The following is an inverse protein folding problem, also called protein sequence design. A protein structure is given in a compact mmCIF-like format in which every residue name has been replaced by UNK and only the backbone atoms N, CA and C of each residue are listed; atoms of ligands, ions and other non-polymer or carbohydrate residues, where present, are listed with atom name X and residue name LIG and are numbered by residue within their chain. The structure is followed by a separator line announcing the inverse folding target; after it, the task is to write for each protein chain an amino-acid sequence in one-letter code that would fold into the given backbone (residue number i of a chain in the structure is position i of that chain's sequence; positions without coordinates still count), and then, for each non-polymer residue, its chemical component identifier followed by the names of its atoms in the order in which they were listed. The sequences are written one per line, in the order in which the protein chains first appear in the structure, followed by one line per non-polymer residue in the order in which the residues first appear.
data_IF_478879130895
#
_entry.id   IF_478879130895
#
_cell.length_a   1.000
_cell.length_b   1.000
_cell.length_c   1.000
_cell.angle_alpha   90.00
_cell.angle_beta   90.00
_cell.angle_gamma   90.00
#
_symmetry.space_group_name_H-M   'P 1'
#
loop_
_entity.id
_entity.type
_entity.pdbx_description
1 polymer ?
#
# COMPACT_ATOMS: atom_id res chain seq x y z
N UNK A 1 -12.51 -64.93 -47.63
CA UNK A 1 -11.29 -64.97 -47.84
C UNK A 1 -10.84 -64.86 -46.53
N UNK A 2 -9.98 -65.90 -45.49
CA UNK A 2 -8.75 -66.48 -44.27
C UNK A 2 -9.15 -65.13 -43.62
N UNK A 3 -9.34 -65.29 -42.73
CA UNK A 3 -8.72 -66.02 -40.91
C UNK A 3 -7.23 -64.93 -40.52
N UNK A 4 -7.80 -64.24 -39.44
CA UNK A 4 -7.23 -64.59 -37.91
C UNK A 4 -5.16 -64.27 -38.13
N UNK A 5 -5.27 -63.66 -37.25
CA UNK A 5 -4.83 -63.26 -35.78
C UNK A 5 -3.13 -63.10 -35.51
N UNK A 6 -2.50 -62.57 -34.97
CA UNK A 6 -0.96 -62.33 -34.08
C UNK A 6 -0.05 -61.72 -34.31
N UNK A 7 0.58 -61.14 -33.40
CA UNK A 7 0.62 -60.27 -32.01
C UNK A 7 2.42 -59.56 -32.28
N UNK A 8 2.39 -58.36 -31.65
CA UNK A 8 3.10 -57.35 -30.91
C UNK A 8 4.66 -58.13 -31.37
N UNK A 9 5.76 -57.13 -31.41
CA UNK A 9 6.73 -56.55 -30.73
C UNK A 9 6.92 -54.88 -31.39
N UNK A 10 7.34 -54.21 -30.08
CA UNK A 10 7.40 -53.20 -29.71
C UNK A 10 8.73 -52.29 -30.12
N UNK A 11 8.76 -51.27 -30.76
CA UNK A 11 9.71 -50.04 -30.76
C UNK A 11 9.58 -48.46 -30.79
N UNK A 12 9.61 -48.42 -29.29
CA UNK A 12 10.25 -46.85 -29.33
C UNK A 12 10.94 -46.09 -29.67
N UNK A 13 10.93 -44.79 -29.90
CA UNK A 13 11.37 -43.82 -29.31
C UNK A 13 10.78 -42.54 -28.68
N UNK A 14 11.36 -42.32 -27.67
CA UNK A 14 10.99 -41.07 -27.24
C UNK A 14 10.96 -39.36 -28.60
N UNK A 15 10.04 -38.97 -28.83
CA UNK A 15 9.74 -37.37 -29.28
C UNK A 15 9.90 -36.80 -28.33
N UNK A 16 10.33 -36.04 -27.10
CA UNK A 16 10.00 -34.75 -26.31
C UNK A 16 9.52 -33.86 -26.97
N UNK A 17 8.57 -33.82 -26.65
CA UNK A 17 7.45 -32.43 -27.09
C UNK A 17 7.76 -31.49 -25.77
N UNK A 18 8.82 -30.68 -25.74
CA UNK A 18 8.74 -29.18 -25.44
C UNK A 18 7.29 -28.63 -25.42
N UNK A 19 6.67 -28.63 -23.83
CA UNK A 19 5.92 -27.49 -23.97
C UNK A 19 6.31 -26.65 -23.13
N UNK A 20 6.64 -25.29 -23.78
CA UNK A 20 6.76 -24.03 -23.53
C UNK A 20 5.93 -24.01 -22.56
N UNK A 21 6.57 -23.91 -21.71
CA UNK A 21 6.11 -23.67 -20.06
C UNK A 21 6.18 -21.34 -20.06
N UNK A 22 5.28 -20.98 -20.27
CA UNK A 22 5.37 -19.84 -20.91
C UNK A 22 3.91 -19.33 -20.77
N UNK A 23 3.05 -18.88 -19.23
CA UNK A 23 2.01 -17.63 -19.13
C UNK A 23 2.16 -17.67 -17.74
N UNK A 24 3.07 -16.67 -17.41
CA UNK A 24 2.38 -15.75 -16.10
C UNK A 24 2.91 -16.79 -14.75
N UNK A 25 4.02 -16.35 -14.61
CA UNK A 25 4.83 -16.08 -13.34
C UNK A 25 4.29 -14.76 -12.99
N UNK A 26 3.28 -14.19 -12.49
CA UNK A 26 2.98 -13.32 -11.74
C UNK A 26 3.82 -12.51 -10.51
N UNK A 27 5.18 -12.27 -10.87
CA UNK A 27 5.94 -11.08 -10.96
C UNK A 27 4.61 -10.17 -10.09
N UNK A 28 4.81 -10.13 -8.86
CA UNK A 28 4.15 -9.28 -7.56
C UNK A 28 4.96 -8.25 -7.94
N UNK A 29 5.06 -6.90 -8.92
CA UNK A 29 5.91 -5.89 -8.58
C UNK A 29 5.33 -5.18 -7.47
N UNK A 30 5.61 -5.20 -6.28
CA UNK A 30 5.64 -4.59 -5.19
C UNK A 30 6.59 -3.51 -5.32
N UNK A 31 6.19 -2.62 -5.60
CA UNK A 31 7.25 -1.64 -5.07
C UNK A 31 6.92 -1.02 -4.18
N UNK A 32 8.16 -0.87 -3.06
CA UNK A 32 8.50 0.41 -1.91
C UNK A 32 8.09 1.74 -2.30
N UNK A 33 6.92 2.51 -1.92
CA UNK A 33 6.55 3.96 -2.30
C UNK A 33 7.37 5.33 -0.99
N UNK A 34 7.56 5.03 -0.21
CA UNK A 34 8.10 5.55 1.10
C UNK A 34 8.17 4.93 1.55
N UNK A 35 9.54 5.53 3.12
CA UNK A 35 9.30 4.57 4.56
C UNK A 35 8.39 3.62 5.08
N UNK A 36 8.74 2.18 4.46
CA UNK A 36 7.75 0.92 5.29
C UNK A 36 6.64 0.92 4.23
N UNK A 37 6.35 1.31 3.18
CA UNK A 37 5.18 1.48 2.45
C UNK A 37 5.17 0.43 1.41
N UNK A 38 4.45 -0.52 1.40
CA UNK A 38 4.66 -1.13 0.22
C UNK A 38 3.05 -1.44 -0.96
N UNK A 39 3.17 -1.11 -1.99
CA UNK A 39 2.29 -1.07 -2.77
C UNK A 39 2.08 -2.56 -3.63
N UNK A 40 1.23 -2.98 -3.89
CA UNK A 40 0.61 -4.35 -4.51
C UNK A 40 -0.44 -3.88 -5.62
N UNK A 41 -0.54 -4.60 -6.80
CA UNK A 41 -1.90 -4.33 -7.47
C UNK A 41 -2.58 -5.90 -7.37
N UNK A 42 -4.22 -5.88 -7.96
CA UNK A 42 -4.75 -6.77 -7.81
C UNK A 42 -5.80 -6.08 -8.18
N UNK A 43 -7.21 -7.18 -8.14
CA UNK A 43 -8.86 -7.13 -8.98
C UNK A 43 -9.41 -6.95 -7.82
N UNK A 44 -10.09 -5.77 -8.06
CA UNK A 44 -11.50 -6.12 -7.10
C UNK A 44 -12.63 -7.46 -7.35
N UNK A 45 -12.73 -8.02 -6.24
CA UNK A 45 -13.61 -9.13 -5.95
C UNK A 45 -15.04 -8.99 -4.90
N UNK A 46 -15.67 -9.67 -4.44
CA UNK A 46 -16.86 -9.67 -3.28
C UNK A 46 -16.50 -10.93 -2.56
N UNK A 47 -15.92 -11.21 -1.42
CA UNK A 47 -16.20 -12.19 -0.63
C UNK A 47 -17.53 -13.10 -0.38
N UNK A 48 -17.78 -14.02 0.20
CA UNK A 48 -18.86 -14.75 0.45
C UNK A 48 -19.86 -13.96 1.36
N UNK A 49 -19.20 -12.75 2.02
CA UNK A 49 -20.09 -12.17 3.01
C UNK A 49 -20.29 -11.01 2.33
N UNK A 50 -20.40 -10.43 0.88
CA UNK A 50 -20.48 -9.27 0.07
C UNK A 50 -19.53 -7.94 0.55
N UNK A 51 -18.59 -8.27 1.18
CA UNK A 51 -17.52 -7.64 1.38
C UNK A 51 -16.52 -6.97 0.07
N UNK A 52 -16.20 -5.78 -0.02
CA UNK A 52 -15.35 -5.36 -1.11
C UNK A 52 -13.75 -6.06 -1.09
N UNK A 53 -13.15 -6.67 -1.87
CA UNK A 53 -11.72 -7.32 -1.23
C UNK A 53 -10.92 -7.08 -2.68
N UNK A 54 -9.59 -6.95 -2.40
CA UNK A 54 -8.64 -6.89 -3.91
C UNK A 54 -8.26 -8.18 -3.82
N UNK A 55 -7.93 -9.10 -4.49
CA UNK A 55 -7.18 -10.34 -5.10
C UNK A 55 -6.15 -9.86 -5.76
N UNK A 56 -4.88 -10.31 -4.95
CA UNK A 56 -3.58 -9.76 -5.13
C UNK A 56 -2.87 -11.04 -5.52
N UNK A 57 -1.61 -11.18 -5.67
CA UNK A 57 -0.48 -12.37 -5.77
C UNK A 57 -0.30 -12.58 -4.39
N UNK A 58 -0.59 -12.00 -3.50
CA UNK A 58 -0.13 -12.35 -2.14
C UNK A 58 -1.11 -12.65 -1.65
N UNK A 59 -2.68 -12.91 -1.43
CA UNK A 59 -3.67 -12.75 -0.88
C UNK A 59 -4.61 -11.87 -1.73
N UNK A 60 -5.90 -12.17 -0.28
CA UNK A 60 -6.49 -11.48 -0.19
C UNK A 60 -6.53 -10.30 0.40
N UNK A 61 -7.05 -8.84 -0.06
CA UNK A 61 -6.72 -7.56 0.73
C UNK A 61 -8.51 -6.80 1.31
N UNK A 62 -9.17 -6.66 2.25
CA UNK A 62 -10.34 -6.39 2.34
C UNK A 62 -10.11 -5.08 2.51
N UNK A 63 -10.96 -4.45 1.93
CA UNK A 63 -11.42 -3.31 1.44
C UNK A 63 -12.30 -2.33 2.35
N UNK A 64 -12.15 -1.26 2.92
CA UNK A 64 -13.14 -0.38 3.80
C UNK A 64 -13.91 0.28 2.83
N UNK A 65 -15.19 0.74 2.13
CA UNK A 65 -15.46 1.64 2.07
C UNK A 65 -15.47 2.84 2.02
N UNK A 66 -15.40 3.00 3.72
CA UNK A 66 -15.58 4.11 4.55
C UNK A 66 -13.98 4.73 4.53
N UNK A 67 -13.01 3.90 4.23
CA UNK A 67 -11.90 4.42 4.00
C UNK A 67 -11.50 5.34 2.52
N UNK A 68 -11.56 4.44 1.49
CA UNK A 68 -11.98 5.08 0.15
C UNK A 68 -12.79 6.79 0.36
N UNK A 69 -14.18 6.95 0.43
CA UNK A 69 -14.30 8.01 0.94
C UNK A 69 -13.67 8.95 1.93
N UNK A 70 -13.29 8.59 2.79
CA UNK A 70 -12.33 9.73 4.07
C UNK A 70 -11.10 10.09 3.15
N UNK A 71 -10.13 9.36 1.70
CA UNK A 71 -9.34 9.48 0.75
C UNK A 71 -10.20 10.31 -0.18
N UNK A 72 -11.41 11.12 -0.15
CA UNK A 72 -11.60 11.31 -1.23
C UNK A 72 -12.15 10.66 -2.56
N UNK A 73 -11.94 9.34 -2.82
CA UNK A 73 -11.75 8.11 -3.54
C UNK A 73 -13.23 7.70 -3.97
N UNK A 74 -13.61 7.13 -5.01
CA UNK A 74 -14.94 6.54 -5.00
C UNK A 74 -14.50 4.77 -4.61
N UNK A 75 -15.71 4.62 -4.25
CA UNK A 75 -15.87 3.23 -4.06
C UNK A 75 -15.55 2.20 -4.80
N UNK A 76 -14.94 1.44 -5.07
CA UNK A 76 -14.04 0.31 -6.01
C UNK A 76 -15.05 -0.35 -6.46
N UNK A 77 -15.43 -0.94 -7.56
CA UNK A 77 -16.48 -1.75 -7.97
C UNK A 77 -15.58 -3.10 -8.68
N UNK A 78 -16.57 -4.14 -8.58
CA UNK A 78 -16.13 -5.77 -8.68
C UNK A 78 -15.65 -5.30 -10.30
N UNK A 79 -14.42 -6.26 -10.48
CA UNK A 79 -13.78 -6.38 -11.60
C UNK A 79 -12.61 -5.21 -11.63
N UNK A 80 -12.67 -3.76 -10.90
CA UNK A 80 -12.00 -2.75 -11.13
C UNK A 80 -10.19 -3.01 -10.82
N UNK A 81 -9.22 -2.59 -12.11
CA UNK A 81 -7.67 -2.88 -11.30
C UNK A 81 -7.06 -1.86 -10.53
N UNK A 82 -6.93 -2.38 -9.28
CA UNK A 82 -6.42 -1.36 -8.22
C UNK A 82 -4.96 -1.18 -7.81
N UNK A 83 -4.39 0.08 -7.47
CA UNK A 83 -2.77 -0.03 -6.65
C UNK A 83 -3.21 0.14 -5.44
N UNK A 84 -2.95 -1.06 -4.69
CA UNK A 84 -3.28 -0.74 -3.09
C UNK A 84 -1.93 -0.42 -2.60
N UNK A 85 -1.79 0.47 -1.58
CA UNK A 85 -0.63 1.19 -0.86
C UNK A 85 -0.85 0.06 0.87
N UNK A 86 0.06 -0.46 1.05
CA UNK A 86 -0.04 -0.86 2.46
C UNK A 86 1.36 -0.43 3.17
N UNK A 87 0.88 -0.56 4.60
CA UNK A 87 1.95 -0.61 5.72
C UNK A 87 3.03 -1.93 6.14
N UNK A 88 4.01 -0.94 6.81
CA UNK A 88 4.95 -2.08 7.02
C UNK A 88 4.24 -3.64 7.82
N UNK A 89 2.80 -3.53 8.31
CA UNK A 89 2.58 -4.35 9.01
C UNK A 89 1.16 -5.16 7.73
N UNK A 90 1.20 -4.65 6.25
CA UNK A 90 0.11 -5.37 5.48
C UNK A 90 -1.02 -4.56 5.77
N UNK A 91 -1.43 -3.66 6.74
CA UNK A 91 -2.63 -2.95 6.53
C UNK A 91 -2.85 -2.27 5.42
N UNK A 92 -3.91 -1.98 5.10
CA UNK A 92 -4.18 -1.01 3.57
C UNK A 92 -4.48 0.32 4.34
N UNK A 93 -3.73 1.21 3.63
CA UNK A 93 -3.61 2.63 4.02
C UNK A 93 -4.47 3.35 2.94
N UNK A 94 -3.84 2.80 1.38
CA UNK A 94 -4.45 3.20 0.65
C UNK A 94 -5.35 2.24 -0.96
N UNK A 95 -6.02 3.00 -1.81
CA UNK A 95 -6.34 2.20 -2.94
C UNK A 95 -6.58 2.80 -3.80
N UNK A 96 -5.94 2.94 -5.03
CA UNK A 96 -6.22 3.89 -5.80
C UNK A 96 -6.48 2.95 -7.69
N UNK A 97 -7.22 3.45 -8.42
CA UNK A 97 -7.30 2.66 -9.65
C UNK A 97 -6.01 2.61 -9.95
N UNK A 98 -5.66 1.18 -10.60
CA UNK A 98 -4.32 0.80 -11.59
C UNK A 98 -3.54 2.28 -12.12
N UNK A 99 -2.42 2.15 -11.83
CA UNK A 99 -1.57 3.37 -12.82
C UNK A 99 -1.66 5.25 -12.22
N UNK A 100 -2.82 4.92 -11.68
CA UNK A 100 -2.58 5.95 -10.28
C UNK A 100 -1.72 5.73 -8.84
N UNK A 101 -1.11 6.36 -8.70
CA UNK A 101 0.18 6.81 -7.89
C UNK A 101 -0.88 7.82 -6.79
N UNK A 102 -0.49 7.62 -5.29
CA UNK A 102 -0.79 8.57 -4.04
C UNK A 102 0.35 9.34 -4.00
N UNK A 103 -0.41 11.10 -4.40
CA UNK A 103 0.57 12.06 -4.18
C UNK A 103 0.59 12.46 -2.51
N UNK A 104 2.03 12.09 -1.96
CA UNK A 104 2.03 12.43 -0.71
C UNK A 104 2.75 13.87 -0.16
N UNK A 105 2.28 13.83 0.93
CA UNK A 105 3.00 15.84 1.64
C UNK A 105 3.68 15.23 3.05
N UNK A 106 4.40 15.91 3.42
CA UNK A 106 5.39 15.90 4.75
C UNK A 106 5.26 17.40 5.32
N UNK A 107 4.54 17.14 6.59
CA UNK A 107 4.81 18.09 7.21
C UNK A 107 5.63 18.04 8.64
N UNK A 108 6.39 18.77 9.45
CA UNK A 108 7.58 18.62 10.27
C UNK A 108 6.71 19.06 11.16
N UNK A 109 7.10 19.29 12.57
CA UNK A 109 6.72 19.98 13.62
C UNK A 109 6.66 19.84 14.73
N UNK A 110 6.43 20.74 16.41
CA UNK A 110 6.19 19.89 17.37
C UNK A 110 4.76 19.63 17.31
N UNK A 111 4.90 17.80 18.16
CA UNK A 111 3.18 17.56 17.76
C UNK A 111 2.64 18.11 19.36
N UNK A 112 1.94 18.84 19.03
CA UNK A 112 0.95 19.85 20.27
C UNK A 112 -0.11 18.45 21.13
N UNK A 113 -0.51 17.53 20.02
CA UNK A 113 -1.61 16.72 20.81
C UNK A 113 -1.62 15.65 19.84
N UNK A 114 -2.34 14.23 19.97
CA UNK A 114 -2.69 13.69 19.34
C UNK A 114 -4.24 12.81 19.93
N UNK A 115 -5.10 13.36 19.08
CA UNK A 115 -6.69 12.97 19.17
C UNK A 115 -7.17 12.11 19.29
N UNK A 116 -6.73 10.75 20.01
CA UNK A 116 -7.50 9.34 18.93
C UNK A 116 -8.90 9.50 19.09
N UNK A 117 -9.67 10.15 20.25
CA UNK A 117 -10.95 10.09 19.84
C UNK A 117 -11.33 10.53 19.35
N UNK A 118 -11.16 12.12 19.31
CA UNK A 118 -11.49 13.18 17.69
C UNK A 118 -10.69 13.01 16.70
N UNK A 119 -9.71 11.64 16.52
CA UNK A 119 -9.30 11.34 15.30
C UNK A 119 -8.65 12.53 14.71
N UNK A 120 -8.26 13.38 15.42
CA UNK A 120 -7.01 14.70 14.59
C UNK A 120 -5.44 14.27 15.31
N UNK A 121 -4.52 15.08 14.48
CA UNK A 121 -3.35 15.25 15.08
C UNK A 121 -3.47 16.60 15.30
N UNK A 122 -2.36 17.95 16.09
CA UNK A 122 -2.36 19.29 15.79
C UNK A 122 -1.06 18.98 15.85
N UNK A 123 -0.13 19.79 15.00
CA UNK A 123 1.50 20.15 14.84
C UNK A 123 1.82 22.18 14.96
N UNK A 124 2.62 21.96 15.77
CA UNK A 124 3.24 23.51 15.36
C UNK A 124 4.10 23.23 14.36
N UNK A 125 4.09 24.02 13.30
CA UNK A 125 5.12 23.70 12.10
C UNK A 125 5.49 25.33 12.22
N UNK A 126 6.74 25.20 11.12
CA UNK A 126 7.19 27.15 10.76
C UNK A 126 6.20 27.62 10.08
N UNK A 127 5.40 27.33 9.42
CA UNK A 127 4.38 27.98 9.18
C UNK A 127 2.99 28.47 10.45
N UNK A 128 3.34 27.82 11.42
CA UNK A 128 2.21 27.97 12.19
C UNK A 128 1.49 26.62 12.40
N UNK A 129 -0.04 26.46 13.75
CA UNK A 129 -0.48 25.58 13.64
C UNK A 129 -1.03 24.93 12.89
N UNK A 130 -1.05 23.86 12.04
CA UNK A 130 -1.88 22.69 11.66
C UNK A 130 -2.61 21.85 12.39
N UNK A 131 -3.53 20.93 11.86
CA UNK A 131 -4.39 19.99 12.44
C UNK A 131 -4.30 19.21 11.10
N UNK A 132 -4.32 17.67 11.39
CA UNK A 132 -4.44 17.00 10.16
C UNK A 132 -5.73 15.79 11.36
N UNK A 133 -6.50 15.18 10.00
CA UNK A 133 -7.64 14.29 10.35
C UNK A 133 -6.60 13.16 9.97
N UNK A 134 -6.18 11.79 11.41
CA UNK A 134 -6.19 10.99 10.89
C UNK A 134 -6.83 9.40 10.81
N UNK A 135 -6.58 9.15 9.56
CA UNK A 135 -6.64 7.93 8.95
C UNK A 135 -6.88 6.87 9.72
N UNK A 136 -6.64 5.56 9.19
CA UNK A 136 -6.74 4.38 10.32
C UNK A 136 -5.19 4.00 10.43
N UNK A 137 -4.66 4.93 11.43
CA UNK A 137 -3.44 4.74 12.27
C UNK A 137 -3.90 4.22 13.05
N UNK A 138 -3.86 2.90 13.35
CA UNK A 138 -4.65 2.06 14.27
C UNK A 138 -3.07 2.03 14.76
N UNK A 139 -3.20 3.45 16.14
CA UNK A 139 -2.53 2.85 17.32
C UNK A 139 -1.12 2.39 17.46
N UNK A 140 -0.62 2.40 16.08
CA UNK A 140 1.15 1.61 16.29
C UNK A 140 2.39 2.40 16.26
N UNK A 141 2.23 3.77 16.18
CA UNK A 141 3.29 4.38 16.31
C UNK A 141 3.43 4.14 17.75
N UNK A 142 4.77 3.61 18.62
CA UNK A 142 5.36 3.79 20.11
C UNK A 142 4.70 5.01 20.24
N UNK A 143 3.73 4.72 21.70
CA UNK A 143 3.72 7.08 21.88
C UNK A 143 5.06 7.30 21.81
N UNK A 144 4.05 8.85 20.78
CA UNK A 144 4.97 9.86 21.04
C UNK A 144 4.27 10.83 21.64
N UNK A 145 5.36 10.91 22.69
CA UNK A 145 5.11 12.22 23.42
C UNK A 145 5.07 13.80 22.83
N UNK A 146 3.83 14.49 23.69
CA UNK A 146 3.64 15.96 22.96
C UNK A 146 4.70 16.59 23.45
N UNK A 147 4.82 17.62 22.60
CA UNK A 147 6.56 18.41 22.63
C UNK A 147 7.56 17.89 21.44
N UNK A 148 7.34 16.73 21.18
CA UNK A 148 8.43 15.76 20.57
C UNK A 148 8.25 16.22 18.65
N UNK A 149 9.32 16.40 18.72
CA UNK A 149 9.85 16.62 17.37
C UNK A 149 9.41 15.84 16.05
N UNK A 150 8.42 15.67 15.31
CA UNK A 150 7.78 14.45 14.25
C UNK A 150 7.82 15.27 12.63
N UNK A 151 7.52 14.20 12.00
CA UNK A 151 7.02 14.40 10.60
C UNK A 151 5.81 13.16 10.33
N UNK A 152 4.77 13.67 9.67
CA UNK A 152 3.75 13.11 9.37
C UNK A 152 3.39 13.06 7.48
N UNK A 153 3.25 11.95 7.40
CA UNK A 153 2.80 12.04 6.04
C UNK A 153 1.32 11.94 5.87
N UNK A 154 0.94 12.84 4.88
CA UNK A 154 -0.30 13.21 4.54
C UNK A 154 -0.81 12.49 3.01
N UNK A 155 -1.95 11.99 2.86
CA UNK A 155 -2.45 12.04 1.35
C UNK A 155 -3.39 12.92 0.50
N UNK A 156 -3.63 12.68 -0.23
CA UNK A 156 -4.38 13.91 -0.85
C UNK A 156 -5.25 14.90 -0.50
N UNK A 157 -6.11 13.75 -0.05
CA UNK A 157 -7.09 13.99 1.04
C UNK A 157 -6.79 15.10 2.30
N UNK A 158 -5.82 15.39 2.63
CA UNK A 158 -5.47 15.57 4.26
C UNK A 158 -4.95 14.66 5.28
N UNK A 159 -4.84 13.13 5.10
CA UNK A 159 -5.11 12.12 6.22
C UNK A 159 -4.36 12.26 6.28
N UNK A 160 -3.24 11.79 7.82
CA UNK A 160 -2.22 11.37 8.22
C UNK A 160 -2.83 9.63 7.76
N UNK A 161 -1.23 9.43 6.89
CA UNK A 161 -1.34 7.71 6.90
C UNK A 161 -0.22 7.40 7.53
N UNK A 162 1.09 8.22 7.98
CA UNK A 162 2.31 7.91 8.27
C UNK A 162 2.66 8.67 9.50
N UNK A 163 3.05 8.46 10.65
CA UNK A 163 3.68 9.44 11.66
C UNK A 163 4.87 8.70 12.44
N UNK A 164 6.44 9.75 11.99
CA UNK A 164 7.19 9.36 13.07
C UNK A 164 8.51 10.48 13.48
N UNK A 165 9.05 10.26 14.65
CA UNK A 165 9.79 11.40 14.81
C UNK A 165 10.84 11.64 14.27
N UNK A 166 10.95 13.23 13.98
CA UNK A 166 12.03 13.45 13.32
C UNK A 166 13.23 13.22 13.85
N UNK A 167 13.87 12.32 12.62
CA UNK A 167 15.16 12.52 12.93
C UNK A 167 15.76 13.73 12.74
N UNK A 168 16.70 13.75 13.55
CA UNK A 168 17.51 14.88 13.79
C UNK A 168 18.62 14.38 12.57
N UNK A 169 18.45 14.69 11.07
CA UNK A 169 19.22 14.94 9.85
C UNK A 169 20.61 16.06 9.96
N UNK A 170 21.30 15.77 10.77
CA UNK A 170 22.43 16.97 11.08
C UNK A 170 23.43 17.35 9.66
N UNK A 171 22.54 16.54 8.39
CA UNK A 171 22.91 17.58 6.87
C UNK A 171 22.18 18.50 6.21
N UNK A 172 20.90 19.07 6.88
CA UNK A 172 20.75 20.28 6.23
C UNK A 172 20.51 21.70 7.45
N UNK A 173 21.82 21.14 8.40
CA UNK A 173 21.99 23.07 8.81
C UNK A 173 22.92 23.94 8.29
N UNK A 174 23.75 23.47 7.24
CA UNK A 174 24.45 24.40 6.17
C UNK A 174 23.98 24.73 5.53
N UNK A 175 23.11 25.45 5.15
CA UNK A 175 23.25 26.82 4.28
C UNK A 175 22.28 27.82 4.40
N UNK A 176 22.48 28.32 6.00
CA UNK A 176 21.80 29.93 6.16
C UNK A 176 22.41 30.40 7.36
N UNK A 177 23.85 30.73 7.53
CA UNK A 177 24.97 31.03 8.39
C UNK A 177 26.41 32.16 7.36
N UNK A 178 25.98 32.52 6.48
CA UNK A 178 27.20 33.26 5.51
C UNK A 178 26.20 34.07 4.93
N UNK A 179 25.94 35.17 4.90
CA UNK A 179 26.06 36.34 3.97
C UNK A 179 25.73 37.42 5.45
N UNK A 180 26.43 37.98 6.34
CA UNK A 180 26.86 39.53 6.86
C UNK A 180 27.98 39.91 6.62
#
# INVERSE_FOLDING_TARGET
MNRAMNVHVMILPAVMGIILLMSGIGHADSKSVSHGHKQVTGVVTTDKGGSITVNTPTGNLQLNPNDARRHGQAVPKVGDEMTIVLDENNAVIEAHPKGEEGIHQFYTGKLVYMGKMNKEIKLETSEGEKVFPLGRLEIKTKPIEEGAMVTVEVNEAGTVIDLHRASYDEHNVTVSKAIE
#
